data_IF_100987686347
#
_entry.id   IF_100987686347
#
_cell.length_a   1.000
_cell.length_b   1.000
_cell.length_c   1.000
_cell.angle_alpha   90.00
_cell.angle_beta   90.00
_cell.angle_gamma   90.00
#
_symmetry.space_group_name_H-M   'P 1'
#
loop_
_entity.id
_entity.type
_entity.pdbx_description
1 polymer ?
#
# COMPACT_ATOMS: atom_id res chain seq x y z
N UNK A 1 -22.79 -39.70 -2.50
CA UNK A 1 -21.67 -38.92 -1.75
C UNK A 1 -20.25 -38.19 -2.59
N UNK A 2 -20.28 -36.90 -2.94
CA UNK A 2 -19.36 -36.95 -4.18
C UNK A 2 -18.09 -36.82 -3.09
N UNK A 3 -16.99 -37.08 -4.02
CA UNK A 3 -15.29 -36.51 -3.63
C UNK A 3 -14.37 -36.56 -4.95
N UNK A 4 -14.48 -35.03 -5.25
CA UNK A 4 -13.85 -34.89 -6.60
C UNK A 4 -12.27 -35.18 -5.86
N UNK A 5 -11.43 -35.32 -6.81
CA UNK A 5 -10.37 -34.95 -6.00
C UNK A 5 -9.34 -33.58 -6.53
N UNK A 6 -9.09 -33.12 -5.23
CA UNK A 6 -8.48 -31.36 -5.62
C UNK A 6 -6.96 -31.31 -6.20
N UNK A 7 -7.53 -30.46 -7.48
CA UNK A 7 -6.64 -30.45 -8.85
C UNK A 7 -5.15 -29.30 -8.11
N UNK A 8 -4.39 -29.92 -8.03
CA UNK A 8 -2.88 -29.42 -7.39
C UNK A 8 -2.80 -28.62 -8.63
N UNK A 9 -2.37 -27.43 -8.72
CA UNK A 9 -1.35 -26.30 -9.22
C UNK A 9 -0.07 -26.01 -8.92
N UNK A 10 0.76 -26.97 -9.72
CA UNK A 10 2.42 -26.35 -9.44
C UNK A 10 2.73 -25.04 -10.19
N UNK A 11 2.67 -24.13 -9.69
CA UNK A 11 3.08 -22.93 -9.59
C UNK A 11 4.94 -22.90 -10.11
N UNK A 12 4.41 -22.91 -11.34
CA UNK A 12 5.85 -22.77 -12.41
C UNK A 12 6.27 -21.28 -12.61
N UNK A 13 6.81 -20.81 -11.52
CA UNK A 13 8.36 -19.78 -11.69
C UNK A 13 9.06 -19.93 -12.68
N UNK A 14 9.18 -18.97 -13.66
CA UNK A 14 9.83 -19.34 -14.81
C UNK A 14 10.77 -17.68 -14.67
N UNK A 15 11.92 -17.62 -14.11
CA UNK A 15 13.03 -16.14 -14.18
C UNK A 15 13.84 -16.83 -15.11
N UNK A 16 13.42 -15.60 -16.48
CA UNK A 16 14.65 -15.67 -17.45
C UNK A 16 15.72 -14.28 -16.98
N UNK A 17 16.84 -14.80 -16.64
CA UNK A 17 18.23 -13.51 -16.53
C UNK A 17 18.53 -13.48 -17.77
N UNK A 18 18.36 -11.96 -18.43
CA UNK A 18 19.16 -11.91 -19.49
C UNK A 18 20.86 -11.08 -19.17
N UNK A 19 21.64 -12.32 -19.74
CA UNK A 19 23.30 -11.87 -19.18
C UNK A 19 23.82 -12.07 -20.60
N UNK A 20 24.12 -10.44 -20.96
CA UNK A 20 25.09 -9.99 -21.89
C UNK A 20 26.15 -10.32 -22.37
N UNK A 21 27.09 -11.29 -22.65
CA UNK A 21 28.74 -11.09 -23.24
C UNK A 21 28.90 -11.98 -24.25
N UNK A 22 29.74 -10.99 -25.25
CA UNK A 22 30.44 -11.63 -26.93
C UNK A 22 31.87 -12.63 -26.58
N UNK A 23 31.67 -13.52 -27.45
CA UNK A 23 32.98 -14.06 -27.84
C UNK A 23 33.15 -15.28 -28.79
N UNK A 24 33.36 -14.93 -30.32
CA UNK A 24 34.74 -15.84 -30.92
C UNK A 24 33.97 -16.91 -31.28
N UNK A 25 34.11 -17.16 -33.24
CA UNK A 25 34.43 -18.24 -33.77
C UNK A 25 33.77 -19.53 -33.95
N UNK A 26 33.67 -19.99 -35.05
CA UNK A 26 33.70 -20.68 -36.35
C UNK A 26 32.97 -20.73 -37.66
N UNK A 27 33.88 -20.94 -38.80
CA UNK A 27 33.29 -21.10 -40.19
C UNK A 27 33.15 -22.55 -40.83
N UNK A 28 33.02 -22.82 -42.03
CA UNK A 28 31.28 -22.60 -42.04
C UNK A 28 31.13 -24.17 -42.93
N UNK A 29 30.04 -24.54 -43.30
CA UNK A 29 29.20 -25.70 -43.31
C UNK A 29 28.61 -25.28 -44.64
N UNK A 30 28.23 -25.94 -45.74
CA UNK A 30 26.93 -25.50 -46.57
C UNK A 30 25.74 -25.84 -46.50
N UNK A 31 24.75 -25.37 -46.41
CA UNK A 31 23.73 -26.39 -46.76
C UNK A 31 22.73 -24.73 -46.78
N UNK A 32 21.70 -24.90 -48.14
CA UNK A 32 21.15 -24.02 -49.28
C UNK A 32 20.23 -23.44 -48.19
N UNK A 33 19.50 -22.01 -47.96
CA UNK A 33 18.48 -21.46 -48.21
C UNK A 33 17.99 -21.65 -49.39
N UNK A 34 15.76 -21.24 -48.93
CA UNK A 34 15.45 -20.13 -48.83
C UNK A 34 14.38 -19.85 -48.28
N UNK A 35 14.26 -19.28 -47.89
CA UNK A 35 13.12 -18.03 -47.79
C UNK A 35 12.05 -18.03 -46.30
N UNK A 36 11.89 -17.01 -45.99
CA UNK A 36 11.30 -16.06 -45.03
C UNK A 36 10.17 -16.82 -44.25
N UNK A 37 10.55 -17.03 -43.41
CA UNK A 37 8.84 -17.30 -41.66
C UNK A 37 8.79 -15.40 -41.56
N UNK A 38 7.49 -15.37 -42.31
CA UNK A 38 7.20 -13.97 -41.50
C UNK A 38 7.09 -14.45 -39.68
N UNK A 39 7.04 -12.83 -38.96
CA UNK A 39 6.50 -13.22 -37.97
C UNK A 39 5.30 -13.50 -37.52
N UNK A 40 4.73 -14.77 -37.03
CA UNK A 40 3.48 -14.65 -36.31
C UNK A 40 2.53 -13.62 -36.18
N UNK A 41 1.90 -12.96 -36.42
CA UNK A 41 0.83 -12.07 -35.78
C UNK A 41 0.40 -12.30 -34.61
N UNK A 42 0.89 -11.41 -33.16
CA UNK A 42 0.60 -11.63 -32.52
C UNK A 42 -1.13 -11.78 -32.31
N UNK A 43 -1.45 -13.10 -32.40
CA UNK A 43 -2.86 -12.79 -32.61
C UNK A 43 -3.10 -12.44 -30.83
N UNK A 44 -3.37 -11.04 -30.71
CA UNK A 44 -4.41 -10.71 -29.64
C UNK A 44 -5.74 -11.53 -29.65
N UNK A 45 -5.68 -12.13 -28.80
CA UNK A 45 -7.58 -12.43 -28.48
C UNK A 45 -8.61 -11.07 -28.46
N UNK A 46 -9.54 -10.62 -29.21
CA UNK A 46 -10.12 -10.04 -29.26
C UNK A 46 -10.80 -10.21 -27.38
N UNK A 47 -10.72 -8.87 -27.05
CA UNK A 47 -11.19 -8.54 -25.51
C UNK A 47 -12.74 -9.30 -25.40
N UNK A 48 -13.38 -9.84 -24.51
CA UNK A 48 -14.83 -10.09 -24.81
C UNK A 48 -15.52 -8.60 -24.38
N UNK A 49 -16.80 -9.07 -25.18
CA UNK A 49 -17.51 -7.36 -24.38
C UNK A 49 -17.46 -7.57 -23.18
N UNK A 50 -17.72 -8.63 -22.42
CA UNK A 50 -18.04 -8.54 -20.86
C UNK A 50 -16.81 -7.29 -20.15
N UNK A 51 -15.72 -7.29 -20.64
CA UNK A 51 -14.42 -6.57 -20.10
C UNK A 51 -14.46 -5.56 -20.34
N UNK A 52 -14.90 -5.38 -21.75
CA UNK A 52 -15.25 -3.91 -22.35
C UNK A 52 -16.35 -2.67 -21.67
N UNK A 53 -17.60 -3.93 -20.98
CA UNK A 53 -18.11 -2.60 -20.09
C UNK A 53 -18.10 -2.67 -18.69
N UNK A 54 -17.39 -3.57 -18.09
CA UNK A 54 -16.83 -3.68 -16.80
C UNK A 54 -16.27 -2.13 -16.07
N UNK A 55 -15.97 -1.48 -16.73
CA UNK A 55 -15.21 -0.21 -16.68
C UNK A 55 -15.63 1.23 -16.82
N UNK A 56 -16.78 1.04 -17.48
CA UNK A 56 -17.48 2.63 -17.98
C UNK A 56 -18.25 2.82 -17.32
N UNK A 57 -17.84 2.94 -16.08
CA UNK A 57 -18.37 3.70 -15.17
C UNK A 57 -17.44 3.97 -13.76
N UNK A 58 -16.45 3.52 -13.99
CA UNK A 58 -15.59 3.93 -12.84
C UNK A 58 -15.40 5.42 -12.98
N UNK A 59 -16.04 6.27 -12.44
CA UNK A 59 -16.07 7.35 -11.86
C UNK A 59 -15.88 7.85 -10.58
N UNK A 60 -14.35 8.40 -10.41
CA UNK A 60 -13.97 9.12 -9.56
C UNK A 60 -13.98 8.23 -8.26
N UNK A 61 -13.45 7.64 -7.69
CA UNK A 61 -14.00 6.87 -6.56
C UNK A 61 -14.08 7.90 -5.28
N UNK A 62 -15.38 7.17 -4.35
CA UNK A 62 -16.39 7.85 -3.54
C UNK A 62 -15.42 9.46 -2.87
N UNK A 63 -16.50 10.08 -2.54
CA UNK A 63 -16.20 11.53 -2.22
C UNK A 63 -15.78 11.57 -0.81
N UNK A 64 -14.76 11.84 -0.06
CA UNK A 64 -14.23 11.82 1.27
C UNK A 64 -15.31 12.56 1.92
N UNK A 65 -16.20 11.96 2.25
CA UNK A 65 -17.26 12.81 3.37
C UNK A 65 -16.68 12.91 4.86
N UNK A 66 -15.93 14.31 5.09
CA UNK A 66 -15.14 15.02 6.22
C UNK A 66 -16.02 15.24 7.73
N UNK A 67 -17.73 15.43 7.62
CA UNK A 67 -18.22 15.21 8.33
C UNK A 67 -18.26 13.94 9.21
N UNK A 68 -18.10 12.90 8.62
CA UNK A 68 -17.77 11.26 9.15
C UNK A 68 -16.74 11.55 9.55
N UNK A 69 -15.50 12.15 9.52
CA UNK A 69 -14.48 12.04 9.81
C UNK A 69 -14.33 13.07 11.17
N UNK A 70 -15.14 13.87 11.46
CA UNK A 70 -14.79 15.42 12.15
C UNK A 70 -14.69 16.03 12.26
N UNK A 71 -14.82 16.29 10.40
CA UNK A 71 -14.10 17.55 9.88
C UNK A 71 -12.91 17.91 9.72
N UNK A 72 -12.10 16.32 9.57
CA UNK A 72 -11.15 16.28 9.40
C UNK A 72 -10.87 15.84 7.86
N UNK A 73 -9.90 16.32 7.12
CA UNK A 73 -9.67 15.96 5.85
C UNK A 73 -8.62 14.85 5.40
N UNK A 74 -8.96 14.05 4.58
CA UNK A 74 -7.51 12.91 4.54
C UNK A 74 -6.61 13.89 3.03
N UNK A 75 -5.58 13.93 3.37
CA UNK A 75 -4.59 14.18 2.03
C UNK A 75 -4.53 13.16 0.96
N UNK A 76 -4.70 11.99 1.31
CA UNK A 76 -5.19 11.55 0.31
C UNK A 76 -6.47 10.22 0.16
N UNK A 77 -6.89 9.75 -1.39
CA UNK A 77 -8.23 9.43 -1.46
C UNK A 77 -7.87 7.81 -1.03
N UNK A 78 -9.19 7.24 -0.47
CA UNK A 78 -8.85 5.70 -0.07
C UNK A 78 -8.54 4.45 -1.32
N UNK A 79 -8.00 4.17 -1.65
CA UNK A 79 -7.50 2.76 -2.30
C UNK A 79 -7.72 1.65 -2.14
N UNK A 80 -8.17 0.36 -2.71
CA UNK A 80 -7.79 -0.49 -2.08
C UNK A 80 -6.31 -1.41 -2.16
N UNK A 81 -6.35 -1.76 -0.41
CA UNK A 81 -4.80 -2.37 -0.75
C UNK A 81 -3.86 -1.05 -0.26
N UNK A 82 -4.10 0.19 -0.43
CA UNK A 82 -3.37 1.09 0.13
C UNK A 82 -4.03 1.90 1.78
N UNK A 83 -2.45 1.40 2.48
CA UNK A 83 -3.10 1.98 3.98
C UNK A 83 -1.95 3.13 4.54
N UNK A 84 -3.32 3.78 5.07
CA UNK A 84 -2.59 5.16 5.70
C UNK A 84 -1.62 5.01 6.92
N UNK A 85 -0.15 4.74 6.47
CA UNK A 85 0.81 4.71 8.01
C UNK A 85 1.71 5.76 8.55
N UNK A 86 1.65 6.20 9.96
CA UNK A 86 2.17 7.00 10.17
C UNK A 86 2.79 6.53 11.77
N UNK A 87 4.20 6.97 11.91
CA UNK A 87 4.87 6.63 13.12
C UNK A 87 5.05 8.04 14.01
N UNK A 88 4.82 7.20 15.54
CA UNK A 88 4.54 8.23 16.44
C UNK A 88 4.85 7.48 17.78
N UNK A 89 5.26 8.63 18.62
CA UNK A 89 5.41 8.17 20.18
C UNK A 89 4.16 8.45 20.69
N UNK A 90 3.62 7.19 21.57
CA UNK A 90 2.33 7.34 22.15
C UNK A 90 2.86 8.02 23.37
N UNK A 91 1.54 9.56 24.10
CA UNK A 91 1.77 10.24 25.45
C UNK A 91 0.34 9.70 25.90
N UNK A 92 1.18 9.00 26.92
CA UNK A 92 -0.14 8.75 27.75
C UNK A 92 -0.03 9.59 28.70
N UNK A 93 -1.40 10.41 28.66
CA UNK A 93 -2.05 11.50 28.84
C UNK A 93 -2.69 11.77 30.75
N UNK A 94 -1.79 11.65 31.73
CA UNK A 94 -2.42 11.87 33.10
C UNK A 94 -3.60 12.62 33.28
N UNK A 95 -4.17 12.58 34.25
CA UNK A 95 -5.66 13.61 34.84
C UNK A 95 -5.13 14.86 34.76
N UNK A 96 -3.56 15.25 35.42
CA UNK A 96 -3.48 16.42 35.90
C UNK A 96 -3.59 17.31 34.00
N UNK A 97 -3.03 16.33 33.40
CA UNK A 97 -3.02 17.39 32.18
C UNK A 97 -4.28 17.21 31.19
N UNK A 98 -5.37 16.39 31.41
CA UNK A 98 -6.62 16.49 31.24
C UNK A 98 -7.36 17.24 31.84
N UNK A 99 -7.40 17.53 33.33
CA UNK A 99 -7.72 18.74 33.84
C UNK A 99 -7.71 19.85 33.33
N UNK A 100 -5.84 19.94 33.11
CA UNK A 100 -5.42 21.63 32.78
C UNK A 100 -6.18 21.95 31.19
N UNK A 101 -6.37 20.24 29.98
CA UNK A 101 -7.09 20.68 28.72
C UNK A 101 -8.52 21.09 28.89
N UNK A 102 -9.03 20.71 29.82
CA UNK A 102 -10.29 20.71 30.35
C UNK A 102 -11.09 22.13 30.49
N UNK A 103 -9.24 22.86 31.20
CA UNK A 103 -9.91 24.51 31.82
C UNK A 103 -9.30 25.31 29.98
N UNK A 104 -8.46 24.44 29.27
CA UNK A 104 -7.98 25.26 27.89
C UNK A 104 -8.84 25.32 27.08
N UNK A 105 -9.45 24.24 26.92
CA UNK A 105 -10.66 24.35 25.15
C UNK A 105 -11.50 25.39 25.63
N UNK A 106 -12.61 25.39 26.63
CA UNK A 106 -13.13 26.49 26.51
C UNK A 106 -13.04 27.80 25.79
N UNK A 107 -11.60 28.32 27.02
CA UNK A 107 -10.95 29.45 26.31
C UNK A 107 -10.83 29.69 25.05
N UNK A 108 -10.24 28.53 24.49
CA UNK A 108 -9.95 28.60 23.43
C UNK A 108 -11.27 28.69 22.09
N UNK A 109 -12.25 27.69 22.54
CA UNK A 109 -13.20 27.58 22.13
C UNK A 109 -13.95 29.04 21.75
N UNK A 110 -14.21 30.64 22.90
CA UNK A 110 -14.45 31.62 22.41
C UNK A 110 -13.64 32.28 21.53
N UNK A 111 -12.55 31.45 20.83
CA UNK A 111 -11.76 32.18 20.10
C UNK A 111 -12.52 31.67 18.71
N UNK A 112 -12.02 29.79 18.64
CA UNK A 112 -12.44 29.20 17.43
C UNK A 112 -13.60 28.24 17.92
N UNK A 113 -14.53 28.23 18.23
CA UNK A 113 -15.89 27.14 18.62
C UNK A 113 -15.86 26.14 18.15
N UNK A 114 -15.31 25.45 16.88
CA UNK A 114 -15.12 24.57 16.18
C UNK A 114 -14.16 23.46 16.70
N UNK A 115 -13.35 23.86 17.68
CA UNK A 115 -12.51 23.23 18.87
C UNK A 115 -12.60 21.49 19.42
N UNK A 116 -12.27 20.76 18.84
CA UNK A 116 -12.64 19.37 19.43
C UNK A 116 -11.65 18.56 20.23
N UNK A 117 -11.73 18.38 21.55
CA UNK A 117 -10.88 17.52 22.34
C UNK A 117 -10.83 16.19 21.49
N UNK A 118 -9.56 15.91 21.58
CA UNK A 118 -8.52 14.51 21.13
C UNK A 118 -8.49 13.58 22.18
N UNK A 119 -9.57 11.78 22.31
CA UNK A 119 -9.06 11.30 22.84
C UNK A 119 -7.86 10.86 23.18
N UNK A 120 -7.03 10.47 21.82
CA UNK A 120 -6.06 9.70 22.39
C UNK A 120 -4.43 10.83 21.93
N UNK A 121 -2.84 11.12 22.59
CA UNK A 121 -2.62 12.11 22.30
C UNK A 121 -0.47 11.33 22.08
N UNK A 122 -0.34 11.66 20.93
CA UNK A 122 1.06 11.41 20.73
C UNK A 122 2.16 12.54 20.25
N UNK A 123 3.13 11.93 19.83
CA UNK A 123 4.00 13.14 19.11
C UNK A 123 4.25 12.39 17.93
N UNK A 124 4.35 13.05 16.81
CA UNK A 124 4.65 12.76 15.39
C UNK A 124 5.46 12.71 14.71
N UNK A 125 6.23 11.11 14.34
CA UNK A 125 7.72 11.13 13.58
C UNK A 125 7.73 10.83 12.37
N UNK A 126 6.92 10.93 11.58
CA UNK A 126 6.98 11.10 10.11
C UNK A 126 5.74 11.48 9.82
N UNK A 127 5.47 11.91 8.34
CA UNK A 127 4.10 12.37 7.87
C UNK A 127 3.18 10.99 7.78
N UNK A 128 1.67 11.32 7.90
CA UNK A 128 1.17 10.23 7.16
C UNK A 128 1.23 9.87 5.44
N UNK A 129 1.51 8.70 5.11
CA UNK A 129 1.95 8.42 3.98
C UNK A 129 1.40 6.76 3.91
N UNK A 130 1.35 6.92 2.32
CA UNK A 130 0.80 5.28 1.99
C UNK A 130 1.26 4.64 1.45
N UNK A 131 1.15 2.95 2.23
CA UNK A 131 1.94 1.81 2.46
C UNK A 131 1.18 1.20 1.53
N UNK A 132 1.65 -0.08 1.02
CA UNK A 132 0.80 -1.22 0.71
C UNK A 132 0.48 -2.38 1.81
N UNK A 133 -0.22 -2.97 1.58
CA UNK A 133 -0.87 -4.08 2.20
C UNK A 133 0.23 -4.76 2.69
N UNK A 134 1.21 -5.26 1.43
CA UNK A 134 1.93 -6.67 1.62
C UNK A 134 3.42 -5.86 2.22
N UNK A 135 3.40 -4.28 2.62
CA UNK A 135 5.06 -3.78 3.06
C UNK A 135 4.68 -3.13 4.48
N UNK A 136 3.22 -3.72 5.11
CA UNK A 136 2.73 -3.51 6.36
C UNK A 136 4.08 -4.26 7.34
N UNK A 137 3.97 -5.35 7.13
CA UNK A 137 4.55 -6.25 7.75
C UNK A 137 6.14 -6.33 7.61
N UNK A 138 6.64 -6.23 6.48
CA UNK A 138 8.03 -5.60 6.64
C UNK A 138 8.46 -4.57 7.04
N UNK A 139 8.38 -3.58 6.83
CA UNK A 139 8.11 -2.05 7.29
C UNK A 139 8.12 -2.05 8.73
N UNK A 140 6.86 -2.44 9.36
CA UNK A 140 6.95 -2.81 11.09
C UNK A 140 7.94 -3.33 11.69
N UNK A 141 8.79 -4.23 11.14
CA UNK A 141 9.38 -5.50 11.50
C UNK A 141 11.18 -4.49 11.30
N UNK A 142 11.40 -3.90 9.97
CA UNK A 142 12.31 -2.93 9.85
C UNK A 142 12.30 -1.68 11.21
N UNK A 143 11.19 -1.39 11.31
CA UNK A 143 10.86 -0.20 11.76
C UNK A 143 11.27 -0.54 13.40
N UNK A 144 10.92 -1.63 13.77
CA UNK A 144 11.57 -1.96 15.25
C UNK A 144 12.74 -2.82 15.32
N UNK A 145 13.81 -3.31 14.06
CA UNK A 145 14.73 -3.54 14.08
C UNK A 145 15.80 -2.11 14.86
N UNK A 146 15.48 -1.39 13.90
CA UNK A 146 16.20 -0.06 13.75
C UNK A 146 15.78 1.04 15.48
N UNK A 147 14.48 0.59 15.49
CA UNK A 147 14.15 1.11 17.22
C UNK A 147 14.86 0.51 18.10
N UNK A 148 14.89 -0.10 17.75
CA UNK A 148 15.54 -1.42 19.16
C UNK A 148 17.00 -1.72 20.21
N UNK A 149 17.61 -0.18 19.77
CA UNK A 149 19.25 0.53 19.84
C UNK A 149 18.58 1.59 21.10
N UNK A 150 17.21 1.93 20.68
CA UNK A 150 16.56 3.37 21.26
C UNK A 150 15.99 2.31 22.65
N UNK A 151 16.39 2.40 23.68
CA UNK A 151 15.65 2.61 25.06
C UNK A 151 14.87 3.44 25.11
N UNK A 152 13.34 3.12 24.58
CA UNK A 152 11.83 3.88 25.38
C UNK A 152 10.87 3.15 25.13
N UNK A 153 9.84 3.52 25.39
CA UNK A 153 8.45 2.35 25.35
C UNK A 153 8.08 1.83 24.21
N UNK A 154 7.46 0.72 24.39
CA UNK A 154 7.10 -0.14 22.94
C UNK A 154 6.31 0.55 22.61
N UNK A 155 6.37 0.28 21.07
CA UNK A 155 6.05 1.12 19.61
C UNK A 155 4.52 -0.06 19.57
N UNK A 156 3.20 0.16 20.12
CA UNK A 156 2.39 -0.79 19.46
C UNK A 156 2.13 -0.51 18.49
N UNK A 157 1.89 -1.02 17.39
CA UNK A 157 1.64 -0.97 15.98
C UNK A 157 -0.26 -0.65 16.25
N UNK A 158 -0.59 0.44 15.73
CA UNK A 158 -2.46 0.44 15.71
C UNK A 158 -2.54 0.18 14.41
N UNK A 159 -2.80 -0.78 13.72
CA UNK A 159 -3.58 -1.30 12.78
C UNK A 159 -5.31 -0.07 12.24
N UNK A 160 -5.39 1.11 12.05
CA UNK A 160 -6.56 1.57 11.90
C UNK A 160 -7.44 0.76 10.75
#
# INVERSE_FOLDING_TARGET
MSAAPLVGYSSSSSEDEDEAKAGAQARPGAGSCPRAQSPLPSQRLPVPDSVLHMFLGTEEGPEDDSAKHGGRVRTFPHERGNWATHVYVPYEAKEEFLDMLDMLLPRAQTYVPRLVRMEAFHLSLSQSVVLRHHWILPFVQALKDRMASFQGPEIQPKVA
#
